data_IF_205762312450
#
_entry.id   IF_205762312450
#
_cell.length_a   1.000
_cell.length_b   1.000
_cell.length_c   1.000
_cell.angle_alpha   90.00
_cell.angle_beta   90.00
_cell.angle_gamma   90.00
#
_symmetry.space_group_name_H-M   'P 1'
#
loop_
_entity.id
_entity.type
_entity.pdbx_description
1 polymer ?
#
# COMPACT_ATOMS: atom_id res chain seq x y z
N UNK A 1 57.40 47.64 15.99
CA UNK A 1 56.00 47.26 16.61
C UNK A 1 55.08 47.43 15.51
N UNK A 2 54.91 48.23 14.99
CA UNK A 2 53.93 49.00 13.64
C UNK A 2 54.02 47.78 12.57
N UNK A 3 55.31 46.81 12.30
CA UNK A 3 55.19 45.86 11.05
C UNK A 3 54.54 44.93 11.45
N UNK A 4 54.64 44.54 12.79
CA UNK A 4 53.72 42.94 13.14
C UNK A 4 52.56 43.31 13.43
N UNK A 5 52.20 44.60 13.80
CA UNK A 5 50.48 44.80 13.94
C UNK A 5 49.87 44.58 12.09
N UNK A 6 50.60 44.91 11.60
CA UNK A 6 49.75 45.01 10.36
C UNK A 6 49.90 43.48 9.88
N UNK A 7 50.90 42.84 9.95
CA UNK A 7 50.48 41.43 9.54
C UNK A 7 49.60 40.85 10.37
N UNK A 8 49.82 40.96 11.58
CA UNK A 8 48.32 40.09 12.38
C UNK A 8 47.19 40.35 11.73
N UNK A 9 46.81 41.57 11.67
CA UNK A 9 45.54 42.13 10.69
C UNK A 9 45.18 41.38 9.64
N UNK A 10 45.98 41.39 9.16
CA UNK A 10 46.25 40.91 7.39
C UNK A 10 45.83 39.22 7.91
N UNK A 11 46.34 38.78 8.91
CA UNK A 11 46.47 36.77 8.94
C UNK A 11 44.91 37.01 9.43
N UNK A 12 44.57 38.05 10.25
CA UNK A 12 43.17 37.88 10.76
C UNK A 12 42.24 38.10 9.99
N UNK A 13 42.35 38.96 8.80
CA UNK A 13 41.09 39.24 7.57
C UNK A 13 41.36 38.05 6.90
N UNK A 14 42.49 37.21 6.32
CA UNK A 14 42.37 36.10 5.43
C UNK A 14 41.80 34.73 5.92
N UNK A 15 41.78 34.86 7.31
CA UNK A 15 41.00 34.08 8.54
C UNK A 15 39.45 33.82 8.85
N UNK A 16 38.77 34.99 8.46
CA UNK A 16 37.30 35.56 8.33
C UNK A 16 36.80 35.24 7.05
N UNK A 17 37.47 35.70 5.98
CA UNK A 17 36.96 35.44 4.62
C UNK A 17 36.81 33.72 4.33
N UNK A 18 37.34 32.86 5.21
CA UNK A 18 37.39 31.08 5.11
C UNK A 18 36.27 30.48 5.29
N UNK A 19 35.39 31.30 6.88
CA UNK A 19 34.23 31.13 7.27
C UNK A 19 33.22 31.12 6.70
N UNK A 20 32.98 31.80 5.05
CA UNK A 20 31.90 32.31 4.60
C UNK A 20 31.44 31.11 3.63
N UNK A 21 32.02 29.95 3.43
CA UNK A 21 32.32 29.20 2.34
C UNK A 21 31.15 27.82 2.34
N UNK A 22 30.27 28.09 3.57
CA UNK A 22 29.24 27.50 3.58
C UNK A 22 28.48 27.81 2.55
N UNK A 23 27.94 27.20 1.27
CA UNK A 23 27.14 27.37 0.01
C UNK A 23 26.42 26.03 1.30
N UNK A 24 25.38 26.34 1.63
CA UNK A 24 24.55 25.24 2.26
C UNK A 24 23.65 25.39 0.83
N UNK A 25 24.14 24.13 0.51
CA UNK A 25 24.14 23.17 -0.91
C UNK A 25 22.21 23.25 -0.83
N UNK A 26 21.35 23.76 -1.08
CA UNK A 26 19.54 23.48 -0.91
C UNK A 26 19.79 22.29 -1.35
N UNK A 27 19.84 21.00 -0.66
CA UNK A 27 19.22 19.34 -0.48
C UNK A 27 18.04 19.97 -1.23
N UNK A 28 17.62 19.94 -2.74
CA UNK A 28 16.37 19.62 -3.18
C UNK A 28 16.16 18.23 -2.53
N UNK A 29 15.20 18.41 -1.64
CA UNK A 29 14.44 17.53 -0.91
C UNK A 29 13.72 16.99 -1.83
N UNK A 30 13.84 15.96 -2.29
CA UNK A 30 13.22 14.90 -3.52
C UNK A 30 12.34 14.21 -3.00
N UNK A 31 11.39 15.10 -3.02
CA UNK A 31 9.79 14.13 -2.40
C UNK A 31 9.49 12.87 -3.53
N UNK A 32 9.71 12.17 -2.90
CA UNK A 32 9.58 10.37 -2.89
C UNK A 32 7.67 10.37 -3.03
N UNK A 33 7.56 9.46 -3.41
CA UNK A 33 5.71 9.58 -3.63
C UNK A 33 5.92 7.89 -3.18
N UNK A 34 5.58 6.98 -2.58
CA UNK A 34 5.16 5.35 -2.55
C UNK A 34 3.81 5.07 -3.51
N UNK A 35 3.29 3.82 -4.05
CA UNK A 35 2.44 3.01 -4.31
C UNK A 35 3.01 1.86 -4.07
N UNK A 36 1.85 1.22 -3.63
CA UNK A 36 1.46 -0.82 -3.69
C UNK A 36 0.32 -0.20 -4.73
N UNK A 37 1.05 -1.57 -5.08
CA UNK A 37 0.28 -2.35 -6.16
C UNK A 37 -0.46 -3.69 -5.35
N UNK A 38 -1.88 -3.77 -6.04
CA UNK A 38 -2.76 -5.00 -5.41
C UNK A 38 -3.14 -5.63 -6.59
N UNK A 39 -3.48 -6.43 -6.76
CA UNK A 39 -3.80 -7.22 -7.43
C UNK A 39 -5.69 -8.15 -7.00
N UNK A 40 -6.62 -7.63 -6.92
CA UNK A 40 -8.14 -7.87 -6.61
C UNK A 40 -8.61 -8.54 -7.44
N UNK A 41 -8.63 -9.18 -8.95
CA UNK A 41 -9.20 -9.10 -9.98
C UNK A 41 -9.39 -10.91 -9.70
N UNK A 42 -10.72 -11.22 -9.37
CA UNK A 42 -10.35 -12.80 -9.21
C UNK A 42 -10.50 -13.71 -10.61
N UNK A 43 -10.79 -13.72 -11.87
CA UNK A 43 -10.07 -14.30 -12.73
C UNK A 43 -9.04 -13.54 -13.31
N UNK A 44 -8.22 -12.88 -13.05
CA UNK A 44 -6.91 -12.88 -13.18
C UNK A 44 -5.63 -13.52 -12.62
N UNK A 45 -5.88 -14.70 -13.54
CA UNK A 45 -5.13 -15.88 -12.73
C UNK A 45 -3.95 -16.42 -13.56
N UNK A 46 -2.56 -17.21 -13.94
CA UNK A 46 -2.00 -16.97 -12.05
C UNK A 46 -1.55 -15.49 -11.66
N UNK A 47 -1.58 -14.81 -12.76
CA UNK A 47 -1.30 -12.92 -11.76
C UNK A 47 -0.76 -12.02 -13.12
N UNK A 48 -0.96 -10.88 -12.72
CA UNK A 48 -0.65 -9.69 -13.64
C UNK A 48 0.70 -9.43 -13.49
N UNK A 49 1.24 -8.79 -14.91
CA UNK A 49 2.74 -8.23 -15.11
C UNK A 49 2.55 -7.13 -15.44
N UNK A 50 3.44 -6.30 -14.29
CA UNK A 50 3.32 -4.88 -14.58
C UNK A 50 4.25 -4.45 -15.56
N UNK A 51 4.20 -3.08 -16.09
CA UNK A 51 4.77 -2.58 -17.60
C UNK A 51 4.63 -0.85 -17.04
N UNK A 52 5.89 -0.63 -16.89
CA UNK A 52 6.12 1.32 -16.27
C UNK A 52 6.34 1.65 -17.75
N UNK A 53 6.85 1.46 -18.91
CA UNK A 53 7.24 2.29 -20.32
C UNK A 53 6.32 2.51 -20.76
N UNK A 54 5.00 3.39 -20.52
CA UNK A 54 4.12 4.08 -21.42
C UNK A 54 3.31 2.89 -22.30
N UNK A 55 2.97 1.62 -22.58
CA UNK A 55 2.11 0.86 -23.40
C UNK A 55 2.99 1.19 -24.57
N UNK A 56 4.63 1.31 -24.37
CA UNK A 56 5.59 0.91 -26.11
C UNK A 56 5.77 -0.11 -25.87
N UNK A 57 5.35 -1.43 -26.82
CA UNK A 57 5.75 -2.44 -27.24
C UNK A 57 6.51 -3.34 -26.25
N UNK A 58 5.69 -4.76 -26.58
CA UNK A 58 5.92 -5.51 -25.77
C UNK A 58 7.59 -6.08 -26.07
N UNK A 59 8.41 -5.92 -25.69
CA UNK A 59 9.92 -6.58 -25.64
C UNK A 59 9.84 -7.16 -23.78
N UNK A 60 8.83 -7.86 -23.75
CA UNK A 60 8.60 -8.42 -22.50
C UNK A 60 9.75 -8.93 -21.62
N UNK A 61 10.75 -8.53 -21.14
CA UNK A 61 11.88 -8.95 -19.84
C UNK A 61 11.28 -9.74 -18.89
N UNK A 62 10.59 -10.74 -18.87
CA UNK A 62 10.27 -11.16 -17.50
C UNK A 62 10.52 -10.92 -16.22
N UNK A 63 12.13 -10.60 -16.54
CA UNK A 63 13.35 -10.39 -15.16
C UNK A 63 12.94 -9.28 -14.80
N UNK A 64 12.32 -8.28 -15.42
CA UNK A 64 11.68 -7.10 -14.73
C UNK A 64 10.72 -6.46 -14.35
N UNK A 65 9.51 -7.50 -15.02
CA UNK A 65 7.79 -7.10 -14.83
C UNK A 65 7.86 -7.51 -13.04
N UNK A 66 6.94 -6.54 -12.65
CA UNK A 66 6.50 -7.14 -11.34
C UNK A 66 5.25 -8.55 -11.49
N UNK A 67 5.47 -9.74 -10.85
CA UNK A 67 4.35 -10.52 -10.74
C UNK A 67 3.53 -10.05 -9.63
N UNK A 68 1.79 -9.95 -10.22
CA UNK A 68 0.62 -9.42 -9.09
C UNK A 68 -0.20 -10.12 -9.10
N UNK A 69 0.15 -11.50 -8.15
CA UNK A 69 -0.84 -12.64 -8.23
C UNK A 69 -2.16 -12.15 -7.49
N UNK A 70 -3.12 -12.82 -7.62
CA UNK A 70 -4.52 -12.66 -7.03
C UNK A 70 -5.06 -12.42 -6.04
N UNK A 71 -4.61 -11.59 -5.09
CA UNK A 71 -5.25 -11.72 -3.85
C UNK A 71 -4.48 -12.50 -2.38
N UNK A 72 -3.32 -12.21 -2.46
CA UNK A 72 -2.47 -13.42 -1.81
C UNK A 72 -1.67 -12.52 -0.71
N UNK A 73 -1.00 -12.64 0.40
CA UNK A 73 -0.67 -12.04 1.72
C UNK A 73 0.69 -11.97 1.05
N UNK A 74 1.54 -10.57 1.13
CA UNK A 74 2.98 -10.44 0.82
C UNK A 74 3.10 -10.68 -0.85
N UNK A 75 1.94 -10.27 -1.45
CA UNK A 75 2.12 -10.26 -3.38
C UNK A 75 1.94 -8.96 -3.28
N UNK A 76 1.29 -7.94 -2.69
CA UNK A 76 1.18 -6.83 -3.60
C UNK A 76 2.84 -5.98 -3.30
N UNK A 77 3.35 -5.41 -4.58
CA UNK A 77 4.21 -4.51 -4.76
C UNK A 77 4.59 -3.28 -4.78
N UNK A 78 5.54 -3.19 -3.44
CA UNK A 78 5.84 -1.96 -3.13
C UNK A 78 6.71 -0.54 -4.09
N UNK A 79 6.55 0.21 -4.51
CA UNK A 79 7.17 0.95 -5.49
C UNK A 79 7.34 2.30 -4.76
N UNK A 80 8.37 3.36 -5.10
CA UNK A 80 8.44 4.49 -4.69
C UNK A 80 8.93 4.84 -6.65
N UNK A 81 8.23 6.53 -6.48
CA UNK A 81 7.86 7.48 -7.66
C UNK A 81 8.51 8.65 -6.91
N UNK A 82 9.24 9.50 -8.26
CA UNK A 82 9.28 11.12 -8.27
C UNK A 82 8.29 11.59 -9.10
N UNK A 83 7.38 10.74 -9.87
CA UNK A 83 7.02 11.21 -11.19
C UNK A 83 5.25 11.38 -10.24
N UNK A 84 4.93 12.70 -10.45
CA UNK A 84 3.42 12.99 -10.07
C UNK A 84 2.62 12.21 -11.48
N UNK A 85 2.67 12.20 -12.16
CA UNK A 85 2.26 11.12 -13.22
C UNK A 85 2.86 10.05 -13.80
N UNK A 86 2.37 9.09 -13.41
CA UNK A 86 2.89 7.62 -13.73
C UNK A 86 2.18 7.18 -14.47
N UNK A 87 2.72 6.20 -15.63
CA UNK A 87 2.55 5.64 -16.69
C UNK A 87 2.20 4.12 -16.13
N UNK A 88 1.13 3.09 -16.19
CA UNK A 88 1.41 2.08 -15.73
C UNK A 88 0.53 0.53 -16.86
N UNK A 89 1.04 0.18 -17.25
CA UNK A 89 0.01 -1.17 -17.66
C UNK A 89 0.04 -2.46 -16.81
N UNK A 90 -0.69 -3.22 -16.93
CA UNK A 90 -1.05 -4.61 -16.60
C UNK A 90 -1.64 -5.12 -17.75
N UNK A 91 -0.69 -6.59 -17.50
CA UNK A 91 -0.75 -7.26 -18.81
C UNK A 91 -1.41 -9.18 -17.66
N UNK A 92 -2.37 -10.08 -18.45
CA UNK A 92 -2.78 -10.70 -18.28
C UNK A 92 -1.57 -11.97 -18.64
N UNK A 93 -1.24 -12.43 -17.74
CA UNK A 93 -0.29 -13.52 -18.32
C UNK A 93 -1.20 -14.77 -18.71
N UNK A 94 -0.67 -15.46 -19.51
CA UNK A 94 0.85 -15.52 -20.57
C UNK A 94 0.52 -14.07 -21.86
N UNK A 95 -0.19 -13.77 -22.00
CA UNK A 95 -0.69 -12.83 -22.66
C UNK A 95 0.47 -11.57 -23.15
N UNK A 96 1.59 -12.07 -23.11
CA UNK A 96 2.44 -10.92 -23.27
C UNK A 96 3.65 -10.83 -24.55
N UNK A 97 3.21 -10.85 -25.65
CA UNK A 97 3.54 -11.10 -27.30
C UNK A 97 4.01 -10.30 -27.22
N UNK A 98 4.36 -9.72 -29.04
CA UNK A 98 4.19 -8.19 -29.07
C UNK A 98 3.07 -8.45 -29.82
N UNK A 99 2.48 -7.19 -29.61
CA UNK A 99 0.47 -6.91 -30.03
C UNK A 99 -0.06 -7.21 -28.79
N UNK A 100 0.16 -7.89 -28.10
CA UNK A 100 -0.83 -8.08 -26.95
C UNK A 100 -1.26 -6.95 -26.22
N UNK A 101 -2.69 -6.75 -26.14
CA UNK A 101 -3.49 -5.51 -25.26
C UNK A 101 -3.57 -5.76 -23.45
N UNK A 102 -2.88 -4.56 -22.92
CA UNK A 102 -3.03 -4.28 -21.11
C UNK A 102 -4.35 -5.17 -21.07
N UNK A 103 -4.45 -5.81 -19.67
CA UNK A 103 -5.79 -5.45 -19.38
C UNK A 103 -6.02 -4.29 -19.06
N UNK A 104 -5.27 -3.46 -18.59
CA UNK A 104 -5.12 -2.37 -17.54
C UNK A 104 -4.03 -1.37 -18.22
N UNK A 105 -4.36 -0.22 -18.93
CA UNK A 105 -3.51 0.80 -19.47
C UNK A 105 -3.82 2.44 -18.70
N UNK A 106 -3.14 2.25 -17.76
CA UNK A 106 -3.59 3.62 -16.70
C UNK A 106 -2.63 4.53 -16.46
N UNK A 107 -2.92 5.98 -16.47
CA UNK A 107 -2.09 7.10 -16.23
C UNK A 107 -2.14 7.57 -14.89
N UNK A 108 -1.71 7.37 -13.88
CA UNK A 108 -2.12 7.65 -12.44
C UNK A 108 -1.27 8.54 -12.22
N UNK A 109 -2.41 9.24 -11.64
CA UNK A 109 -2.34 11.11 -10.66
C UNK A 109 -1.52 10.69 -9.39
N UNK A 110 -0.07 10.90 -8.97
CA UNK A 110 0.25 10.54 -7.68
C UNK A 110 0.80 11.78 -7.06
N UNK A 111 0.34 12.74 -6.42
CA UNK A 111 0.78 13.50 -5.65
C UNK A 111 2.14 13.08 -4.69
N UNK A 112 2.40 14.63 -5.01
CA UNK A 112 3.93 14.42 -4.03
C UNK A 112 4.38 14.10 -2.13
N UNK A 113 4.95 13.29 -2.13
CA UNK A 113 4.98 12.73 -0.90
C UNK A 113 3.99 12.02 -0.76
N UNK A 114 2.97 11.69 -1.17
CA UNK A 114 1.98 10.69 -1.09
C UNK A 114 2.42 9.41 -0.98
N UNK A 115 1.60 8.65 -0.11
CA UNK A 115 1.09 7.05 0.14
C UNK A 115 0.11 6.17 -0.73
N UNK A 116 0.44 5.53 -1.55
CA UNK A 116 -1.04 5.60 -2.41
C UNK A 116 -0.95 4.07 -2.63
N UNK A 117 -2.22 3.27 -2.47
CA UNK A 117 -2.05 2.01 -2.68
C UNK A 117 -3.48 1.83 -4.23
N UNK A 118 -2.64 1.66 -5.31
CA UNK A 118 -3.63 1.13 -6.37
C UNK A 118 -4.13 -0.65 -6.17
N UNK A 119 -5.49 -0.74 -6.00
CA UNK A 119 -6.14 -1.82 -6.57
C UNK A 119 -6.79 -2.24 -7.51
N UNK A 120 -6.51 -3.30 -8.43
CA UNK A 120 -6.54 -3.75 -9.71
C UNK A 120 -8.21 -4.02 -9.14
N UNK A 121 -9.14 -4.45 -9.41
CA UNK A 121 -10.34 -5.07 -9.39
C UNK A 121 -11.14 -5.00 -10.32
N UNK A 122 -12.55 -5.74 -10.43
CA UNK A 122 -13.07 -5.99 -11.24
C UNK A 122 -13.47 -7.43 -12.61
N UNK A 123 -13.31 -7.71 -12.84
CA UNK A 123 -13.03 -9.18 -13.64
C UNK A 123 -12.17 -8.94 -14.66
N UNK A 124 -11.52 -9.73 -15.80
CA UNK A 124 -10.86 -9.84 -16.83
C UNK A 124 -12.04 -9.38 -17.94
N UNK A 125 -12.91 -9.58 -17.89
CA UNK A 125 -14.05 -9.12 -18.90
C UNK A 125 -14.50 -7.50 -18.94
N UNK A 126 -14.65 -7.46 -17.50
CA UNK A 126 -15.11 -5.95 -17.08
C UNK A 126 -13.88 -5.65 -15.61
N UNK A 127 -12.55 -5.16 -16.35
CA UNK A 127 -11.25 -4.32 -15.16
C UNK A 127 -11.59 -2.91 -14.98
N UNK A 128 -11.65 -2.46 -13.50
CA UNK A 128 -11.61 -1.55 -13.21
C UNK A 128 -10.76 -1.63 -11.93
N UNK A 129 -10.67 0.25 -10.99
CA UNK A 129 -9.43 0.02 -10.50
C UNK A 129 -9.77 1.20 -9.33
N UNK A 130 -9.51 1.02 -8.12
CA UNK A 130 -9.09 2.30 -7.37
C UNK A 130 -7.91 2.83 -6.93
N UNK A 131 -7.89 3.96 -7.24
CA UNK A 131 -6.38 4.36 -6.43
C UNK A 131 -6.88 5.10 -5.29
N UNK A 132 -6.23 5.09 -4.15
CA UNK A 132 -6.60 5.50 -2.88
C UNK A 132 -5.16 6.52 -2.21
N UNK A 133 -5.36 7.53 -1.98
CA UNK A 133 -3.74 8.62 -1.33
C UNK A 133 -4.86 8.10 0.15
N UNK A 134 -3.53 7.47 1.17
CA UNK A 134 -3.69 7.47 2.87
C UNK A 134 -2.67 8.49 3.45
N UNK A 135 -3.19 8.92 4.87
CA UNK A 135 -2.05 9.22 5.89
C UNK A 135 -2.45 8.03 6.94
N UNK A 136 -1.20 7.05 6.35
CA UNK A 136 -0.63 5.91 7.66
C UNK A 136 -0.92 6.53 9.34
N UNK A 137 -1.08 5.94 10.22
CA UNK A 137 -0.86 6.51 11.63
C UNK A 137 1.05 6.20 11.77
N UNK A 138 1.13 7.05 12.41
CA UNK A 138 2.93 7.67 12.99
C UNK A 138 2.60 6.60 13.66
N UNK A 139 3.80 5.63 14.09
CA UNK A 139 4.10 4.63 15.19
C UNK A 139 5.45 5.31 15.54
N UNK A 140 5.40 5.47 16.97
CA UNK A 140 7.11 5.71 17.43
C UNK A 140 7.56 4.15 18.21
N UNK A 141 8.75 4.50 19.07
CA UNK A 141 9.52 3.36 19.71
C UNK A 141 8.91 2.88 21.42
N UNK A 142 7.79 4.33 21.46
CA UNK A 142 6.98 3.46 22.39
C UNK A 142 5.67 3.31 22.59
N UNK A 143 5.09 3.59 20.80
CA UNK A 143 3.78 3.09 20.80
C UNK A 143 3.63 1.46 20.07
N UNK A 144 3.39 0.63 21.14
CA UNK A 144 3.19 -0.60 20.60
C UNK A 144 1.73 -1.16 20.03
N UNK A 145 1.65 -0.47 19.03
CA UNK A 145 0.52 -0.40 18.50
C UNK A 145 0.60 -1.02 16.83
N UNK A 146 -0.18 -0.84 15.93
CA UNK A 146 -0.52 -1.44 14.42
C UNK A 146 -1.51 -0.38 13.68
N UNK A 147 -1.74 -0.09 12.68
CA UNK A 147 -2.95 0.34 12.12
C UNK A 147 -3.50 -0.56 10.66
N UNK A 148 -4.61 -0.40 11.31
CA UNK A 148 -5.58 -1.54 10.38
C UNK A 148 -6.59 -0.81 9.28
N UNK A 149 -6.40 -0.28 8.30
CA UNK A 149 -7.71 -0.15 7.72
C UNK A 149 -8.37 -1.62 6.85
N UNK A 150 -9.67 -0.90 6.17
CA UNK A 150 -10.42 -2.11 5.87
C UNK A 150 -10.82 -1.39 4.14
N UNK A 151 -10.74 -2.80 3.15
CA UNK A 151 -11.40 -2.41 1.77
C UNK A 151 -12.18 -3.35 1.11
N UNK A 152 -13.23 -3.04 0.54
CA UNK A 152 -13.94 -3.94 -0.03
C UNK A 152 -13.74 -4.00 -1.43
N UNK A 153 -13.11 -5.12 -1.82
CA UNK A 153 -12.66 -5.29 -3.23
C UNK A 153 -13.26 -6.36 -4.10
N UNK A 154 -14.19 -7.35 -2.92
CA UNK A 154 -15.07 -7.91 -3.38
C UNK A 154 -16.29 -7.46 -4.99
N UNK A 155 -15.87 -8.10 -5.84
CA UNK A 155 -16.49 -7.75 -7.01
C UNK A 155 -18.33 -7.61 -6.80
N UNK A 156 -18.47 -6.90 -7.27
CA UNK A 156 -20.12 -6.41 -7.09
C UNK A 156 -20.81 -6.71 -5.82
N UNK A 157 -19.82 -6.79 -4.59
CA UNK A 157 -20.33 -7.30 -3.51
C UNK A 157 -21.55 -6.00 -3.37
N UNK A 158 -22.65 -6.10 -2.27
CA UNK A 158 -23.16 -5.30 -1.43
C UNK A 158 -22.16 -4.39 -0.28
N UNK A 159 -22.46 -3.34 -0.02
CA UNK A 159 -22.34 -3.28 1.47
C UNK A 159 -21.47 -3.95 2.27
N UNK A 160 -20.63 -3.93 3.22
CA UNK A 160 -20.41 -4.51 4.18
C UNK A 160 -19.79 -4.06 5.26
N UNK A 161 -19.72 -4.34 6.68
CA UNK A 161 -19.34 -3.43 7.76
C UNK A 161 -18.32 -4.76 8.35
N UNK A 162 -17.73 -4.00 8.97
CA UNK A 162 -16.40 -5.02 9.45
C UNK A 162 -16.41 -4.94 11.11
N UNK A 163 -16.62 -5.73 11.81
CA UNK A 163 -16.58 -6.41 13.44
C UNK A 163 -15.55 -6.62 13.29
N UNK A 164 -15.09 -6.35 15.31
CA UNK A 164 -14.16 -6.81 15.98
C UNK A 164 -14.76 -7.63 17.10
N UNK A 165 -14.49 -9.04 17.64
CA UNK A 165 -14.59 -10.16 18.29
C UNK A 165 -13.86 -10.13 19.26
N UNK A 166 -13.57 -9.17 20.36
CA UNK A 166 -12.04 -9.14 21.61
C UNK A 166 -13.12 -9.30 22.64
N UNK A 167 -13.30 -10.11 23.52
CA UNK A 167 -14.02 -10.13 24.80
C UNK A 167 -15.54 -9.51 24.50
N UNK A 168 -16.60 -9.15 23.42
CA UNK A 168 -17.44 -8.95 22.83
C UNK A 168 -17.52 -8.67 21.77
N UNK A 169 -18.23 -8.02 20.66
CA UNK A 169 -18.78 -7.60 19.57
C UNK A 169 -18.51 -6.20 19.40
N UNK A 170 -18.19 -5.56 18.50
CA UNK A 170 -17.70 -4.11 17.99
C UNK A 170 -17.84 -3.98 16.98
N UNK A 171 -18.32 -2.99 16.17
CA UNK A 171 -18.55 -2.67 15.04
C UNK A 171 -17.78 -1.30 14.78
N UNK A 172 -16.57 -1.78 13.50
CA UNK A 172 -15.66 -1.11 13.45
C UNK A 172 -15.93 0.41 12.35
N UNK A 173 -16.22 -0.27 10.99
CA UNK A 173 -16.98 0.27 9.90
C UNK A 173 -17.91 -0.07 9.60
N UNK A 174 -18.48 0.68 8.79
CA UNK A 174 -20.47 0.36 8.01
C UNK A 174 -20.11 0.96 7.15
N UNK A 175 -20.94 0.22 6.34
CA UNK A 175 -21.22 0.82 4.97
C UNK A 175 -20.51 0.86 4.36
N UNK A 176 -19.08 -0.58 4.12
CA UNK A 176 -18.20 -0.22 2.65
C UNK A 176 -18.43 -0.86 1.87
N UNK A 177 -18.63 0.07 0.62
CA UNK A 177 -19.38 -0.42 -0.54
C UNK A 177 -18.58 -1.01 -1.26
N UNK A 178 -18.56 -1.54 -2.75
CA UNK A 178 -17.63 -2.01 -3.43
C UNK A 178 -16.41 -1.23 -4.16
N UNK A 179 -15.18 -1.12 -3.54
CA UNK A 179 -13.99 -0.50 -4.16
C UNK A 179 -13.80 0.89 -2.57
N UNK A 180 -14.79 0.81 -1.70
CA UNK A 180 -14.36 1.02 -0.98
C UNK A 180 -13.69 0.62 0.32
N UNK A 181 -12.70 2.07 0.80
CA UNK A 181 -11.64 2.05 1.60
C UNK A 181 -11.55 2.57 2.75
N UNK A 182 -12.12 2.34 4.28
CA UNK A 182 -11.86 3.28 5.26
C UNK A 182 -10.67 3.73 5.88
N UNK A 183 -10.79 4.70 6.58
CA UNK A 183 -9.70 5.12 7.51
C UNK A 183 -9.18 3.79 8.39
N UNK A 184 -7.74 4.44 9.13
CA UNK A 184 -6.95 3.59 9.73
C UNK A 184 -7.89 3.33 11.21
N UNK A 185 -7.83 2.42 11.48
CA UNK A 185 -8.09 1.70 13.13
C UNK A 185 -7.14 1.51 13.55
N UNK A 186 -6.76 1.98 15.10
CA UNK A 186 -5.64 1.71 15.90
C UNK A 186 -5.88 1.03 16.52
N UNK A 187 -4.74 -0.47 17.06
CA UNK A 187 -5.24 -1.15 17.66
C UNK A 187 -3.44 -1.31 18.53
N UNK A 188 -3.60 -2.16 19.74
CA UNK A 188 -2.92 -2.59 20.57
C UNK A 188 -1.61 -3.84 19.77
N UNK A 189 -0.41 -3.77 20.04
CA UNK A 189 0.34 -4.75 19.68
C UNK A 189 1.61 -5.23 20.82
N UNK A 190 0.70 -4.90 22.18
CA UNK A 190 1.66 -5.15 23.02
C UNK A 190 2.06 -6.78 23.07
N UNK A 191 2.94 -7.21 24.01
CA UNK A 191 3.33 -8.77 23.82
C UNK A 191 1.85 -9.55 24.99
N UNK A 192 1.32 -8.93 25.98
CA UNK A 192 0.45 -9.32 26.37
C UNK A 192 -0.83 -8.89 25.58
N UNK A 193 -1.20 -8.28 24.39
CA UNK A 193 -2.22 -8.26 23.81
C UNK A 193 -2.86 -9.69 23.44
N UNK A 194 -4.46 -9.87 23.90
CA UNK A 194 -5.39 -11.03 23.37
C UNK A 194 -5.00 -10.97 21.87
N UNK A 195 -5.35 -12.02 21.11
CA UNK A 195 -5.76 -12.32 19.68
C UNK A 195 -7.23 -11.71 19.85
N UNK A 196 -7.54 -11.64 18.63
CA UNK A 196 -9.01 -11.11 18.25
C UNK A 196 -9.31 -11.37 16.54
N UNK A 197 -10.64 -11.93 16.37
CA UNK A 197 -10.85 -11.72 15.22
C UNK A 197 -11.89 -10.66 14.60
N UNK A 198 -11.43 -10.60 12.97
CA UNK A 198 -12.27 -9.24 12.73
C UNK A 198 -13.44 -9.76 11.54
N UNK A 199 -14.30 -9.65 11.48
CA UNK A 199 -15.15 -10.44 10.43
C UNK A 199 -15.76 -9.04 9.74
N UNK A 200 -16.01 -9.41 8.52
CA UNK A 200 -16.74 -9.08 7.74
C UNK A 200 -17.97 -9.31 7.32
N UNK A 201 -19.19 -8.47 7.04
CA UNK A 201 -20.58 -8.88 7.19
C UNK A 201 -21.46 -8.16 6.06
N UNK A 202 -22.10 -8.58 5.64
CA UNK A 202 -23.17 -8.43 4.87
C UNK A 202 -24.03 -7.15 5.83
N UNK A 203 -24.23 -5.78 5.24
CA UNK A 203 -24.79 -4.65 5.89
C UNK A 203 -26.21 -4.60 6.22
N UNK A 204 -26.85 -5.46 5.35
CA UNK A 204 -28.43 -5.28 5.45
C UNK A 204 -28.48 -6.84 6.71
N UNK A 205 -28.08 -7.70 6.17
CA UNK A 205 -28.21 -8.78 6.37
C UNK A 205 -27.61 -9.64 7.93
N UNK A 206 -26.77 -8.69 7.83
CA UNK A 206 -25.68 -9.26 8.89
C UNK A 206 -25.16 -10.41 9.15
N UNK A 207 -25.19 -11.43 7.65
CA UNK A 207 -24.71 -12.66 7.51
C UNK A 207 -22.97 -12.31 7.89
N UNK A 208 -22.52 -13.57 8.28
CA UNK A 208 -20.72 -13.50 8.40
C UNK A 208 -20.30 -13.96 6.70
N UNK A 209 -19.90 -12.64 5.80
CA UNK A 209 -18.78 -13.16 4.80
C UNK A 209 -17.60 -13.77 4.82
N UNK A 210 -16.34 -13.26 5.50
CA UNK A 210 -15.41 -13.76 5.59
C UNK A 210 -14.87 -13.30 6.91
N UNK A 211 -13.89 -14.17 7.54
CA UNK A 211 -12.76 -13.70 8.86
C UNK A 211 -11.66 -13.92 8.47
N UNK A 212 -10.86 -12.89 9.83
CA UNK A 212 -9.60 -12.93 10.11
C UNK A 212 -8.83 -12.72 10.88
N UNK A 213 -7.92 -13.98 11.69
CA UNK A 213 -8.28 -14.03 12.84
C UNK A 213 -6.25 -13.07 12.81
N UNK A 214 -6.32 -12.01 14.03
CA UNK A 214 -4.92 -11.35 14.40
C UNK A 214 -4.45 -12.11 15.62
N UNK A 215 -3.30 -12.22 15.45
CA UNK A 215 -2.83 -13.03 16.56
C UNK A 215 -1.13 -13.05 16.16
N UNK A 216 -0.53 -13.39 17.60
CA UNK A 216 0.70 -13.77 17.28
C UNK A 216 1.51 -12.42 18.33
N UNK A 217 0.79 -11.60 19.03
CA UNK A 217 1.44 -10.55 19.87
C UNK A 217 2.45 -10.87 20.48
N UNK A 218 2.66 -12.36 21.59
CA UNK A 218 3.57 -12.71 22.40
C UNK A 218 4.60 -12.79 21.56
N UNK A 219 5.21 -13.09 20.92
CA UNK A 219 6.53 -13.39 20.15
C UNK A 219 7.19 -11.81 20.16
N UNK A 220 7.84 -11.09 20.98
CA UNK A 220 8.65 -10.21 21.11
C UNK A 220 9.67 -9.86 20.26
N UNK A 221 9.97 -10.37 19.30
CA UNK A 221 11.37 -10.31 18.45
C UNK A 221 10.52 -10.41 17.08
N UNK A 222 9.36 -11.64 16.82
CA UNK A 222 8.44 -11.49 15.29
C UNK A 222 6.87 -11.34 15.24
N UNK A 223 6.80 -9.96 16.18
CA UNK A 223 5.71 -9.43 16.24
C UNK A 223 5.23 -8.81 14.92
N UNK A 224 4.87 -9.14 14.28
CA UNK A 224 4.58 -8.60 12.64
C UNK A 224 3.65 -7.62 12.67
N UNK A 225 2.75 -7.51 13.82
CA UNK A 225 2.10 -6.41 13.83
C UNK A 225 2.57 -5.10 14.30
N UNK A 226 3.92 -4.80 14.70
CA UNK A 226 4.20 -3.25 15.54
C UNK A 226 4.82 -3.12 15.32
N UNK A 227 4.61 -0.94 15.00
CA UNK A 227 4.56 -0.24 14.22
C UNK A 227 4.74 -0.34 13.25
N UNK A 228 3.44 -1.30 12.29
CA UNK A 228 3.13 -1.46 10.69
C UNK A 228 1.88 -0.82 10.74
N UNK A 229 1.20 -0.64 9.31
CA UNK A 229 -0.15 0.05 8.76
C UNK A 229 -0.32 -1.70 7.95
N UNK A 230 -1.85 -1.82 8.22
CA UNK A 230 -2.13 -2.72 6.83
C UNK A 230 -3.24 -2.44 6.24
N UNK A 231 -3.41 -2.61 5.30
CA UNK A 231 -4.83 -2.94 4.94
C UNK A 231 -5.60 -4.11 4.48
N UNK A 232 -6.53 -4.29 5.55
CA UNK A 232 -7.11 -6.31 5.43
C UNK A 232 -8.36 -5.52 4.71
N UNK A 233 -8.48 -6.50 2.94
CA UNK A 233 -9.35 -6.51 2.18
C UNK A 233 -10.19 -7.66 2.17
N UNK A 234 -11.70 -7.64 2.08
CA UNK A 234 -12.37 -8.92 1.35
C UNK A 234 -12.23 -8.79 -0.31
N UNK A 235 -12.23 -9.76 -0.62
CA UNK A 235 -11.97 -10.35 -2.23
C UNK A 235 -12.84 -11.52 -2.78
N UNK A 236 -12.70 -11.42 -3.97
CA UNK A 236 -13.90 -12.39 -4.63
C UNK A 236 -15.15 -11.89 -5.00
N UNK A 237 -16.27 -13.05 -5.29
CA UNK A 237 -17.15 -12.58 -5.78
C UNK A 237 -18.49 -13.50 -5.32
N UNK A 238 -19.24 -12.57 -4.81
CA UNK A 238 -20.30 -13.28 -4.10
C UNK A 238 -20.79 -14.51 -4.72
N UNK A 239 -21.52 -15.31 -3.90
CA UNK A 239 -22.22 -16.80 -4.69
C UNK A 239 -21.53 -17.34 -4.93
N UNK A 240 -20.05 -17.28 -5.75
CA UNK A 240 -19.02 -18.22 -6.68
C UNK A 240 -18.88 -19.37 -6.05
N UNK A 241 -19.26 -20.77 -6.88
CA UNK A 241 -18.93 -21.92 -6.14
C UNK A 241 -17.32 -22.39 -6.75
N UNK A 242 -16.52 -21.05 -7.22
CA UNK A 242 -15.23 -21.65 -7.70
C UNK A 242 -14.29 -20.92 -6.28
N UNK A 243 -13.63 -22.21 -5.85
CA UNK A 243 -13.14 -22.01 -4.30
C UNK A 243 -12.08 -20.52 -4.29
N UNK A 244 -11.30 -20.97 -5.75
CA UNK A 244 -10.42 -19.47 -5.81
C UNK A 244 -10.99 -18.38 -5.75
N UNK A 245 -12.44 -18.07 -5.89
CA UNK A 245 -12.75 -16.51 -6.41
C UNK A 245 -14.10 -16.69 -5.39
N UNK A 246 -14.22 -17.50 -4.35
CA UNK A 246 -15.12 -17.40 -3.06
C UNK A 246 -14.56 -16.43 -2.42
N UNK A 247 -15.49 -15.71 -1.15
CA UNK A 247 -15.00 -14.61 -0.67
C UNK A 247 -14.19 -15.30 0.49
N UNK A 248 -13.66 -14.12 0.68
CA UNK A 248 -12.10 -14.68 1.52
C UNK A 248 -11.53 -12.72 2.02
N UNK A 249 -10.56 -13.00 3.26
CA UNK A 249 -9.91 -11.87 3.55
C UNK A 249 -8.70 -11.89 2.94
N UNK A 250 -7.62 -11.28 2.27
CA UNK A 250 -6.43 -11.01 2.48
C UNK A 250 -6.17 -9.91 3.10
N UNK A 251 -4.62 -10.14 3.50
CA UNK A 251 -4.00 -9.02 4.32
C UNK A 251 -2.91 -8.13 2.78
N UNK A 252 -2.93 -7.09 3.32
CA UNK A 252 -1.61 -6.08 2.72
C UNK A 252 -1.27 -5.13 3.64
N UNK A 253 0.26 -5.61 3.76
CA UNK A 253 1.02 -4.61 4.23
C UNK A 253 1.10 -3.26 3.69
N UNK A 254 1.16 -2.41 4.13
CA UNK A 254 1.20 -0.88 4.00
C UNK A 254 2.54 -0.34 4.41
N UNK A 255 2.74 1.13 3.86
CA UNK A 255 3.69 1.29 4.56
C UNK A 255 4.23 2.04 5.60
#
# INVERSE_FOLDING_TARGET
MRKIQVVFILFFCLLSGALISCKKESTLQRTVSSLTLVNAVPDAVPYLLTDFRNGSKADFYYSFSLQLPYGVFGTSQKLTTEKEELPVAFFLFPDTLPGSKPLFNLKLQIPKGSINSLFLVGTVAQPDYKLVTAVPPAHNERDSTFGVRFANLSYQSKPVSVYILNNGEQKLVEGLNYKGVSDYKKFDAFAKSEDFTLEFRDQQTQRLLATYVVSGFAALADNQWRYKNFTLALKGIPGSTDAAQQLSTFLISDF
#
